data_IF_568939794329
#
_entry.id   IF_568939794329
#
_cell.length_a   1.000
_cell.length_b   1.000
_cell.length_c   1.000
_cell.angle_alpha   90.00
_cell.angle_beta   90.00
_cell.angle_gamma   90.00
#
_symmetry.space_group_name_H-M   'P 1'
#
loop_
_entity.id
_entity.type
_entity.pdbx_description
1 polymer ?
#
# COMPACT_ATOMS: atom_id res chain seq x y z
N UNK A 1 -64.38 1.79 -1.10
CA UNK A 1 -63.75 2.25 -2.31
C UNK A 1 -63.07 3.29 -2.04
N UNK A 2 -63.01 4.06 -1.09
CA UNK A 2 -61.92 5.22 -1.30
C UNK A 2 -60.71 5.88 -0.45
N UNK A 3 -60.55 4.45 0.22
CA UNK A 3 -59.12 4.73 1.21
C UNK A 3 -58.05 4.45 0.39
N UNK A 4 -57.83 3.52 -1.00
CA UNK A 4 -57.12 3.27 -1.73
C UNK A 4 -56.24 4.30 -2.25
N UNK A 5 -57.16 5.76 -3.09
CA UNK A 5 -56.69 7.03 -3.52
C UNK A 5 -55.51 7.79 -2.72
N UNK A 6 -55.81 7.69 -1.78
CA UNK A 6 -54.61 8.76 -0.64
C UNK A 6 -53.47 7.71 0.00
N UNK A 7 -53.37 6.89 -0.25
CA UNK A 7 -52.79 5.82 -0.11
C UNK A 7 -51.28 6.02 -1.36
N UNK A 8 -51.66 6.11 -2.45
CA UNK A 8 -50.68 6.41 -3.52
C UNK A 8 -50.65 7.97 -3.97
N UNK A 9 -50.92 8.72 -3.01
CA UNK A 9 -50.75 10.15 -3.49
C UNK A 9 -49.27 10.44 -2.52
N UNK A 10 -49.65 9.00 -0.94
CA UNK A 10 -48.66 9.55 0.44
C UNK A 10 -47.05 8.73 -0.47
N UNK A 11 -47.05 7.79 -1.20
CA UNK A 11 -46.21 7.14 -1.74
C UNK A 11 -45.26 8.10 -3.26
N UNK A 12 -46.01 9.43 -3.65
CA UNK A 12 -45.51 9.82 -4.80
C UNK A 12 -44.72 10.37 -4.64
N UNK A 13 -44.35 11.17 -3.01
CA UNK A 13 -43.99 12.70 -2.77
C UNK A 13 -42.80 12.00 -1.48
N UNK A 14 -42.54 10.95 -1.60
CA UNK A 14 -41.12 10.52 -0.51
C UNK A 14 -40.45 10.73 -2.31
N UNK A 15 -40.72 10.70 -3.33
CA UNK A 15 -39.54 11.07 -4.70
C UNK A 15 -39.16 12.77 -3.93
N UNK A 16 -39.22 12.87 -3.17
CA UNK A 16 -38.13 14.12 -2.64
C UNK A 16 -37.08 14.22 -3.43
N UNK A 17 -37.08 15.04 -4.22
CA UNK A 17 -35.74 15.05 -5.24
C UNK A 17 -34.49 15.60 -3.66
N UNK A 18 -33.48 14.62 -4.12
CA UNK A 18 -32.60 14.88 -3.04
C UNK A 18 -31.68 15.49 -4.29
N UNK A 19 -32.08 17.01 -3.85
CA UNK A 19 -31.27 18.08 -4.72
C UNK A 19 -30.19 17.87 -3.55
N UNK A 20 -28.85 17.38 -4.51
CA UNK A 20 -27.49 17.61 -4.15
C UNK A 20 -27.59 19.38 -3.62
N UNK A 21 -27.80 19.30 -2.65
CA UNK A 21 -26.96 21.02 -1.58
C UNK A 21 -26.02 20.92 -2.11
N UNK A 22 -25.49 21.46 -3.43
CA UNK A 22 -24.04 21.66 -4.13
C UNK A 22 -23.69 22.57 -2.76
N UNK A 23 -23.08 21.63 -2.12
CA UNK A 23 -22.18 22.36 -1.01
C UNK A 23 -21.47 23.51 -1.63
N UNK A 24 -21.10 24.38 -1.24
CA UNK A 24 -20.62 25.78 -0.99
C UNK A 24 -18.85 25.40 -0.82
N UNK A 25 -17.88 26.14 -1.88
CA UNK A 25 -16.54 25.59 -2.10
C UNK A 25 -15.60 26.20 -0.67
N UNK A 26 -14.83 25.14 -0.13
CA UNK A 26 -14.52 26.04 1.37
C UNK A 26 -13.95 26.71 0.93
N UNK A 27 -13.32 27.80 2.31
CA UNK A 27 -12.53 29.16 2.43
C UNK A 27 -11.18 28.38 2.79
N UNK A 28 -10.42 28.37 1.07
CA UNK A 28 -8.87 28.24 1.22
C UNK A 28 -8.12 28.71 2.10
N UNK A 29 -7.02 28.31 2.98
CA UNK A 29 -5.95 27.81 4.16
C UNK A 29 -4.61 28.56 3.67
N UNK A 30 -4.59 29.76 3.57
CA UNK A 30 -2.95 30.00 3.40
C UNK A 30 -2.39 30.56 5.16
N UNK A 31 -1.26 29.91 4.83
CA UNK A 31 -0.52 30.22 6.25
C UNK A 31 -1.12 30.68 7.50
N UNK A 32 -2.41 30.04 7.90
CA UNK A 32 -3.10 29.66 8.95
C UNK A 32 -3.79 28.90 9.78
N UNK A 33 -4.31 28.80 11.01
CA UNK A 33 -5.15 27.31 11.47
C UNK A 33 -6.68 28.01 11.31
N UNK A 34 -6.93 26.47 10.44
CA UNK A 34 -8.56 26.40 10.08
C UNK A 34 -9.25 25.52 11.40
N UNK A 35 -10.34 25.59 11.35
CA UNK A 35 -11.33 24.23 11.67
C UNK A 35 -12.21 24.07 10.98
N UNK A 36 -12.74 23.30 10.15
CA UNK A 36 -14.29 23.29 9.64
C UNK A 36 -14.83 22.45 10.29
N UNK A 37 -16.02 22.86 10.35
CA UNK A 37 -17.12 22.26 11.31
C UNK A 37 -18.25 22.04 10.50
N UNK A 38 -18.10 22.65 9.30
CA UNK A 38 -19.41 22.31 8.10
C UNK A 38 -19.08 21.44 6.97
N UNK A 39 -19.36 21.13 6.22
CA UNK A 39 -19.28 20.39 5.12
C UNK A 39 -19.34 21.14 3.80
N UNK A 40 -18.23 21.70 2.88
CA UNK A 40 -17.98 21.93 1.88
C UNK A 40 -17.21 21.29 0.68
N UNK A 41 -17.15 21.44 -0.41
CA UNK A 41 -16.78 21.18 -1.09
C UNK A 41 -14.94 22.18 -1.79
N UNK A 42 -13.97 21.06 -2.71
CA UNK A 42 -13.16 22.05 -2.81
C UNK A 42 -11.70 22.58 -2.05
N UNK A 43 -10.83 22.26 -1.24
CA UNK A 43 -9.96 22.90 -0.56
C UNK A 43 -9.07 23.14 -0.81
N UNK A 44 -7.85 24.13 -0.65
CA UNK A 44 -7.01 24.15 -1.18
C UNK A 44 -6.14 24.86 0.41
N UNK A 45 -5.04 24.68 0.07
CA UNK A 45 -4.25 24.33 1.66
C UNK A 45 -2.75 24.64 1.27
N UNK A 46 -2.17 25.94 1.30
CA UNK A 46 -1.03 26.92 1.11
C UNK A 46 -0.28 27.36 1.87
N UNK A 47 0.44 28.59 1.49
CA UNK A 47 1.13 29.00 2.50
C UNK A 47 2.40 28.17 3.64
N UNK A 48 3.41 28.82 4.66
CA UNK A 48 3.76 28.71 5.80
C UNK A 48 3.19 28.39 7.09
N UNK A 49 3.29 27.33 7.54
CA UNK A 49 2.59 27.00 8.62
C UNK A 49 1.12 26.55 8.79
N UNK A 50 0.59 26.53 7.90
CA UNK A 50 -1.29 26.22 7.44
C UNK A 50 -1.32 25.13 8.52
N UNK A 51 -2.46 25.27 9.54
CA UNK A 51 -2.86 23.87 10.43
C UNK A 51 -4.09 23.95 10.14
N UNK A 52 -4.85 22.93 9.54
CA UNK A 52 -5.93 22.68 9.08
C UNK A 52 -6.56 21.59 9.85
N UNK A 53 -7.56 21.81 10.93
CA UNK A 53 -8.63 20.43 10.94
C UNK A 53 -9.72 20.19 10.66
N UNK A 54 -10.41 19.01 9.90
CA UNK A 54 -11.55 18.72 9.76
C UNK A 54 -12.53 17.83 10.60
N UNK A 55 -13.23 18.58 10.98
CA UNK A 55 -14.05 17.69 12.10
C UNK A 55 -14.47 16.18 12.09
N UNK A 56 -15.02 15.20 12.83
CA UNK A 56 -15.69 14.60 12.87
C UNK A 56 -17.55 14.71 11.77
N UNK A 57 -17.45 14.18 11.13
CA UNK A 57 -19.05 14.26 10.47
C UNK A 57 -19.13 15.63 9.17
N UNK A 58 -18.03 16.16 9.57
CA UNK A 58 -17.45 17.16 8.32
C UNK A 58 -16.93 16.54 6.85
N UNK A 59 -17.67 16.97 5.54
CA UNK A 59 -17.63 16.32 4.94
C UNK A 59 -16.61 17.37 3.51
N UNK A 60 -15.10 17.03 3.13
CA UNK A 60 -15.08 17.89 2.21
C UNK A 60 -14.91 17.25 0.96
N UNK A 61 -15.90 17.42 0.17
CA UNK A 61 -15.94 16.67 -1.59
C UNK A 61 -15.30 17.66 -2.46
N UNK A 62 -15.05 16.53 -3.38
CA UNK A 62 -14.37 17.21 -4.85
C UNK A 62 -14.64 16.42 -6.12
N UNK A 63 -14.39 17.31 -7.17
CA UNK A 63 -14.65 16.20 -8.47
C UNK A 63 -13.10 15.92 -9.12
N UNK A 64 -12.23 16.42 -9.08
CA UNK A 64 -11.19 16.19 -9.41
C UNK A 64 -10.05 16.19 -8.16
N UNK A 65 -9.65 17.20 -7.72
CA UNK A 65 -8.93 17.29 -5.67
C UNK A 65 -10.09 17.31 -5.35
N UNK A 66 -10.20 16.38 -4.03
CA UNK A 66 -11.01 17.29 -2.87
C UNK A 66 -9.87 18.19 -1.92
N UNK A 67 -8.94 17.97 -1.65
CA UNK A 67 -7.63 18.66 -1.25
C UNK A 67 -6.95 18.38 -1.91
N UNK A 68 -6.12 20.52 -2.37
CA UNK A 68 -5.30 20.46 -2.69
C UNK A 68 -3.93 21.21 -1.73
N UNK A 69 -2.68 20.77 -2.28
CA UNK A 69 -1.39 21.78 -1.70
C UNK A 69 -0.65 21.85 -3.17
N UNK A 70 -0.39 23.39 -3.05
CA UNK A 70 0.27 23.42 -4.24
C UNK A 70 1.40 24.28 -3.64
N UNK A 71 1.54 25.37 -2.94
CA UNK A 71 2.99 25.69 -2.43
C UNK A 71 2.76 25.33 -0.96
N UNK A 72 2.07 24.84 -0.19
CA UNK A 72 1.97 24.20 1.24
C UNK A 72 3.50 24.61 1.79
N UNK A 73 4.12 24.85 3.01
CA UNK A 73 4.84 24.56 3.43
C UNK A 73 4.50 24.20 4.82
N UNK A 74 5.65 23.41 5.64
CA UNK A 74 5.20 23.64 7.24
C UNK A 74 4.02 23.68 7.91
N UNK A 75 3.31 22.50 7.07
CA UNK A 75 1.94 21.91 6.67
C UNK A 75 1.61 21.10 7.54
N UNK A 76 0.36 21.73 8.22
CA UNK A 76 -0.17 20.39 9.35
C UNK A 76 -2.04 20.23 8.94
N UNK A 77 -2.28 19.05 8.60
CA UNK A 77 -3.93 18.54 8.23
C UNK A 77 -4.05 17.21 9.27
N UNK A 78 -5.21 17.85 9.76
CA UNK A 78 -5.52 16.57 10.57
C UNK A 78 -7.17 16.00 10.24
N UNK A 79 -7.50 14.99 9.73
CA UNK A 79 -8.66 14.78 9.12
C UNK A 79 -9.59 13.84 10.03
N UNK A 80 -10.49 14.11 10.77
CA UNK A 80 -11.59 13.68 11.54
C UNK A 80 -12.83 13.32 10.75
N UNK A 81 -13.04 13.88 9.89
CA UNK A 81 -14.12 13.82 8.91
C UNK A 81 -14.09 12.59 7.45
N UNK A 82 -14.74 12.99 6.60
CA UNK A 82 -14.21 12.53 5.04
C UNK A 82 -13.58 13.50 3.97
N UNK A 83 -12.41 12.92 3.77
CA UNK A 83 -12.30 14.01 2.27
C UNK A 83 -12.21 13.07 0.90
N UNK A 84 -13.72 13.67 -0.19
CA UNK A 84 -13.67 12.62 -0.72
C UNK A 84 -13.77 13.06 -1.96
N UNK A 85 -12.64 12.58 -3.37
CA UNK A 85 -12.91 13.23 -4.26
C UNK A 85 -13.97 12.13 -5.29
N UNK A 86 -15.39 12.70 -5.72
CA UNK A 86 -15.91 11.78 -7.22
C UNK A 86 -15.06 11.06 -8.45
N UNK A 87 -13.74 12.27 -8.68
CA UNK A 87 -13.40 11.84 -9.55
C UNK A 87 -11.67 11.77 -9.24
N UNK A 88 -10.84 12.16 -9.22
CA UNK A 88 -9.61 11.63 -9.44
C UNK A 88 -8.35 11.80 -8.32
N UNK A 89 -8.49 12.60 -7.18
CA UNK A 89 -7.51 12.39 -6.13
C UNK A 89 -8.51 12.98 -4.55
N UNK A 90 -8.44 12.11 -3.34
CA UNK A 90 -8.43 12.35 -2.59
C UNK A 90 -8.22 13.42 -1.94
N UNK A 91 -6.66 13.65 -1.72
CA UNK A 91 -5.37 14.50 -1.67
C UNK A 91 -4.36 14.24 -2.59
N UNK A 92 -3.89 15.98 -3.00
CA UNK A 92 -3.02 15.45 -4.02
C UNK A 92 -1.74 16.81 -3.26
N UNK A 93 -0.79 16.83 -3.13
CA UNK A 93 0.60 17.37 -3.26
C UNK A 93 1.16 17.60 -4.65
N UNK A 94 1.68 18.93 -4.93
CA UNK A 94 2.60 19.19 -5.93
C UNK A 94 4.25 18.98 -5.26
N UNK A 95 4.86 19.30 -6.30
CA UNK A 95 6.47 19.09 -6.77
C UNK A 95 7.12 19.76 -5.18
N UNK A 96 6.41 21.12 -5.33
CA UNK A 96 6.70 22.62 -3.96
C UNK A 96 6.11 22.02 -2.59
N UNK A 97 5.42 21.36 -2.57
CA UNK A 97 4.10 21.40 -0.95
C UNK A 97 5.34 20.62 -0.34
N UNK A 98 4.88 20.80 0.62
CA UNK A 98 5.72 20.20 2.25
C UNK A 98 4.67 19.94 3.22
N UNK A 99 3.87 18.74 3.62
CA UNK A 99 2.84 18.52 4.42
C UNK A 99 3.79 17.76 5.33
N UNK A 100 4.30 18.76 7.04
CA UNK A 100 4.63 18.15 7.58
C UNK A 100 3.81 16.92 8.54
N UNK A 101 2.77 17.00 8.89
CA UNK A 101 2.09 16.26 9.37
C UNK A 101 0.69 15.97 8.96
N UNK A 102 0.27 14.63 8.17
CA UNK A 102 -0.89 14.41 7.88
C UNK A 102 -1.50 13.32 8.62
N UNK A 103 -2.11 13.99 9.55
CA UNK A 103 -3.06 12.38 10.59
C UNK A 103 -4.77 12.33 9.75
N UNK A 104 -4.75 11.13 9.60
CA UNK A 104 -5.86 10.56 9.31
C UNK A 104 -6.64 9.66 9.62
N UNK A 105 -7.99 10.49 10.80
CA UNK A 105 -8.45 10.04 11.84
C UNK A 105 -9.94 9.30 11.07
N UNK A 106 -9.94 9.77 9.93
CA UNK A 106 -11.37 9.55 9.21
C UNK A 106 -10.95 8.75 8.32
N UNK A 107 -11.63 9.29 6.71
CA UNK A 107 -11.84 9.02 5.57
C UNK A 107 -11.18 9.56 4.35
N UNK A 108 -9.81 9.23 3.40
CA UNK A 108 -9.64 10.02 2.62
C UNK A 108 -10.28 8.83 1.68
N UNK A 109 -10.97 9.33 0.69
CA UNK A 109 -11.00 8.48 -0.68
C UNK A 109 -11.22 8.89 -1.85
N UNK A 110 -11.31 8.14 -3.24
CA UNK A 110 -10.97 8.81 -4.10
C UNK A 110 -11.93 7.49 -5.35
N UNK A 111 -12.86 8.18 -6.31
CA UNK A 111 -13.40 7.18 -7.43
C UNK A 111 -12.18 7.35 -8.35
N UNK A 112 -11.37 7.10 -8.57
CA UNK A 112 -10.75 7.26 -10.30
C UNK A 112 -9.12 6.87 -9.50
N UNK A 113 -8.16 7.93 -9.45
CA UNK A 113 -6.86 7.53 -9.51
C UNK A 113 -6.20 7.53 -7.87
N UNK A 114 -6.39 8.55 -6.64
CA UNK A 114 -5.74 7.70 -5.51
C UNK A 114 -6.42 8.58 -4.18
N UNK A 115 -6.64 7.85 -3.28
CA UNK A 115 -6.84 8.39 -2.13
C UNK A 115 -6.13 9.52 -1.47
N UNK A 116 -4.28 9.59 -1.71
CA UNK A 116 -3.07 10.44 -1.84
C UNK A 116 -2.72 10.39 -2.73
N UNK A 117 -2.11 11.57 -3.51
CA UNK A 117 -1.36 11.32 -5.20
C UNK A 117 -0.18 12.51 -3.88
N UNK A 118 0.91 11.71 -3.70
CA UNK A 118 1.94 12.57 -4.10
C UNK A 118 2.86 12.91 -4.51
N UNK A 119 3.30 14.40 -5.03
CA UNK A 119 3.85 14.75 -5.82
C UNK A 119 5.33 15.65 -5.37
N UNK A 120 5.07 16.13 -4.15
CA UNK A 120 6.47 17.00 -3.34
C UNK A 120 6.69 15.85 -2.12
N UNK A 121 6.36 16.61 -1.18
CA UNK A 121 6.89 15.78 0.45
C UNK A 121 6.01 15.59 1.38
N UNK A 122 5.37 14.83 1.91
CA UNK A 122 5.16 14.57 3.35
C UNK A 122 5.78 13.96 4.53
N UNK A 123 6.38 14.93 4.95
CA UNK A 123 7.20 14.29 6.47
C UNK A 123 6.57 13.15 7.18
N UNK A 124 5.45 13.07 7.81
CA UNK A 124 4.79 12.36 8.18
C UNK A 124 3.05 12.15 7.99
N UNK A 125 2.96 10.71 7.93
CA UNK A 125 1.43 9.77 7.43
C UNK A 125 1.21 9.66 8.31
N UNK A 126 0.09 9.26 8.87
CA UNK A 126 -0.51 8.89 10.27
C UNK A 126 -1.84 8.40 9.58
N UNK A 127 -1.85 7.41 9.10
CA UNK A 127 -3.63 6.64 8.94
C UNK A 127 -3.83 5.58 10.14
N UNK A 128 -5.09 5.96 10.92
CA UNK A 128 -5.51 5.48 12.14
C UNK A 128 -7.05 4.64 10.84
N UNK A 129 -7.43 5.13 10.18
CA UNK A 129 -8.75 4.63 9.68
C UNK A 129 -8.19 4.41 8.03
N UNK A 130 -9.17 5.58 7.09
CA UNK A 130 -9.33 4.78 5.98
C UNK A 130 -8.57 5.79 4.77
N UNK A 131 -7.44 5.38 3.94
CA UNK A 131 -7.11 5.95 2.93
C UNK A 131 -7.48 4.77 1.65
N UNK A 132 -8.24 5.30 0.76
CA UNK A 132 -8.86 4.35 -0.33
C UNK A 132 -8.59 5.30 -1.90
N UNK A 133 -9.24 4.23 -2.72
CA UNK A 133 -9.53 4.64 -4.04
C UNK A 133 -10.11 3.49 -4.51
N UNK A 134 -11.46 4.21 -5.16
CA UNK A 134 -11.90 2.46 -6.00
C UNK A 134 -11.09 2.69 -7.21
N UNK A 135 -10.37 3.03 -7.81
CA UNK A 135 -9.71 2.82 -8.85
C UNK A 135 -8.09 2.30 -8.52
N UNK A 136 -7.37 3.56 -8.98
CA UNK A 136 -5.66 2.90 -8.93
C UNK A 136 -4.87 3.02 -7.62
N UNK A 137 -4.95 3.70 -6.61
CA UNK A 137 -4.08 3.45 -5.79
C UNK A 137 -4.92 3.96 -4.74
N UNK A 138 -4.11 3.19 -3.44
CA UNK A 138 -4.51 4.03 -2.26
C UNK A 138 -3.84 5.10 -1.95
N UNK A 139 -2.37 4.96 -2.05
CA UNK A 139 -0.94 6.00 -2.05
C UNK A 139 -0.85 5.85 -3.16
N UNK A 140 -0.46 6.54 -3.91
CA UNK A 140 0.79 7.11 -5.12
C UNK A 140 1.86 7.80 -4.33
N UNK A 141 2.87 7.31 -4.25
CA UNK A 141 4.41 8.37 -4.04
C UNK A 141 4.80 8.80 -5.54
N UNK A 142 4.68 9.36 -6.50
CA UNK A 142 5.24 9.95 -7.77
C UNK A 142 6.78 9.88 -7.94
N UNK A 143 7.44 9.81 -8.84
CA UNK A 143 9.17 9.95 -9.60
C UNK A 143 9.65 11.06 -8.82
N UNK A 144 10.64 10.68 -7.77
CA UNK A 144 10.73 11.93 -7.39
C UNK A 144 10.43 12.26 -6.01
N UNK A 145 9.02 12.20 -5.17
CA UNK A 145 8.50 12.07 -4.35
C UNK A 145 8.98 11.41 -3.27
N UNK A 146 8.76 12.33 -1.74
CA UNK A 146 9.08 11.59 -0.37
C UNK A 146 8.28 11.70 0.35
N UNK A 147 7.86 10.21 1.15
CA UNK A 147 7.31 10.31 2.37
C UNK A 147 8.31 9.99 3.12
N UNK A 148 8.62 10.62 4.76
CA UNK A 148 9.41 10.43 5.41
C UNK A 148 8.95 8.91 6.13
N UNK A 149 8.10 9.12 6.77
CA UNK A 149 7.12 7.92 7.45
C UNK A 149 5.66 7.86 7.40
N UNK A 150 5.52 6.40 7.30
CA UNK A 150 4.12 5.70 7.41
C UNK A 150 4.10 5.47 8.17
N UNK A 151 2.74 5.36 9.00
CA UNK A 151 2.46 4.87 10.22
C UNK A 151 0.86 4.45 9.80
N UNK A 152 0.60 3.03 9.50
CA UNK A 152 -0.42 2.23 9.07
C UNK A 152 -1.27 1.59 10.36
N UNK A 153 -2.62 1.99 10.99
CA UNK A 153 -2.71 1.05 12.12
C UNK A 153 -4.13 0.87 11.55
N UNK A 154 -4.80 1.79 10.28
CA UNK A 154 -6.58 1.48 9.73
C UNK A 154 -5.87 0.42 8.35
N UNK A 155 -6.82 1.29 7.42
CA UNK A 155 -6.34 0.52 5.71
C UNK A 155 -6.14 1.82 4.99
N UNK A 156 -5.16 1.18 4.32
CA UNK A 156 -4.72 1.77 3.05
C UNK A 156 -5.47 0.54 1.63
N UNK A 157 -5.75 1.32 0.85
CA UNK A 157 -6.56 0.25 -0.16
C UNK A 157 -6.63 0.73 -1.64
N UNK A 158 -6.83 0.17 -2.71
CA UNK A 158 -7.23 0.04 -3.92
C UNK A 158 -8.18 -1.16 -4.42
N UNK A 159 -9.17 -0.39 -5.00
CA UNK A 159 -10.25 -1.36 -5.75
C UNK A 159 -9.58 -1.92 -7.19
N UNK A 160 -8.34 -1.52 -7.50
CA UNK A 160 -7.91 -2.20 -9.00
C UNK A 160 -6.23 -2.26 -8.43
N UNK A 161 -5.27 -1.04 -8.88
CA UNK A 161 -3.98 -1.46 -8.99
C UNK A 161 -3.01 -1.70 -7.68
N UNK A 162 -2.46 -0.89 -6.84
CA UNK A 162 -1.98 -0.79 -5.81
C UNK A 162 -2.46 0.01 -4.67
N UNK A 163 -2.44 -0.76 -3.33
CA UNK A 163 -2.75 -0.59 -2.16
C UNK A 163 -1.99 0.93 -1.76
N UNK A 164 -0.25 0.47 -2.09
CA UNK A 164 0.83 1.59 -2.31
C UNK A 164 1.18 1.35 -3.60
N UNK A 165 1.81 2.59 -3.89
CA UNK A 165 2.82 2.65 -4.99
C UNK A 165 3.62 3.82 -4.91
N UNK A 166 5.33 3.17 -4.87
CA UNK A 166 6.12 4.08 -4.61
C UNK A 166 6.89 3.90 -5.76
N UNK A 167 6.33 4.81 -6.69
CA UNK A 167 7.09 4.46 -8.13
C UNK A 167 8.93 4.81 -8.28
N UNK A 168 9.15 4.63 -9.22
CA UNK A 168 10.86 4.50 -9.57
C UNK A 168 11.23 6.42 -8.99
N UNK A 169 11.90 6.18 -8.71
CA UNK A 169 13.31 7.11 -7.85
C UNK A 169 12.46 7.91 -6.48
N UNK A 170 10.86 7.22 -5.87
CA UNK A 170 10.78 7.64 -5.49
C UNK A 170 11.27 7.56 -3.89
N UNK A 171 11.03 7.75 -2.69
CA UNK A 171 11.43 7.68 -1.40
C UNK A 171 10.53 7.27 -0.69
N UNK A 172 10.13 6.68 0.63
CA UNK A 172 9.75 6.34 1.69
C UNK A 172 10.63 5.89 2.35
N UNK A 173 10.51 6.56 3.60
CA UNK A 173 11.96 6.21 4.61
C UNK A 173 11.88 5.10 5.71
N UNK A 174 10.42 5.01 5.81
CA UNK A 174 10.02 4.39 7.51
C UNK A 174 8.63 4.05 6.79
N UNK A 175 8.22 2.68 6.42
CA UNK A 175 6.45 2.51 6.42
C UNK A 175 6.42 1.24 7.70
N UNK A 176 5.80 1.43 8.45
CA UNK A 176 5.24 0.35 9.22
C UNK A 176 3.80 0.51 9.47
N UNK A 177 3.34 -0.85 9.03
CA UNK A 177 2.10 -1.79 9.06
C UNK A 177 1.57 -2.28 10.25
N UNK A 178 0.42 -1.67 10.69
CA UNK A 178 -0.17 -2.98 11.77
C UNK A 178 -1.58 -2.46 11.38
N UNK A 179 -1.70 -2.21 10.48
CA UNK A 179 -3.39 -2.31 9.57
C UNK A 179 -3.14 -3.36 8.53
N UNK A 180 -4.29 -2.75 7.36
CA UNK A 180 -3.90 -3.14 6.26
C UNK A 180 -3.75 -2.82 5.16
N UNK A 181 -2.80 -3.44 4.34
CA UNK A 181 -2.73 -2.43 2.34
C UNK A 181 -3.05 -3.12 1.44
N UNK A 182 -3.81 -2.97 1.28
CA UNK A 182 -4.54 -3.92 0.16
C UNK A 182 -5.12 -3.55 -1.05
N UNK A 183 -4.85 -4.11 -2.29
CA UNK A 183 -5.32 -4.06 -3.67
C UNK A 183 -5.71 -5.51 -4.13
N UNK A 184 -6.67 -5.39 -5.38
CA UNK A 184 -6.77 -6.15 -6.06
C UNK A 184 -5.37 -6.90 -7.16
N UNK A 185 -4.78 -5.66 -7.58
CA UNK A 185 -3.50 -6.27 -8.39
C UNK A 185 -2.35 -6.57 -7.56
N UNK A 186 -1.56 -5.49 -6.44
CA UNK A 186 -0.38 -5.72 -5.54
C UNK A 186 -1.07 -4.86 -4.26
N UNK A 187 -1.02 -5.36 -3.15
CA UNK A 187 -0.76 -4.23 -2.03
C UNK A 187 0.13 -3.38 -1.61
N UNK A 188 1.43 -3.65 -2.26
CA UNK A 188 2.46 -2.93 -1.92
C UNK A 188 3.29 -3.02 -3.57
N UNK A 189 3.66 -1.99 -4.09
CA UNK A 189 4.25 -2.02 -5.14
C UNK A 189 5.39 -0.86 -4.68
N UNK A 190 6.97 -0.88 -5.05
CA UNK A 190 7.83 -0.75 -5.02
C UNK A 190 9.00 -0.74 -6.43
N UNK A 191 9.05 0.60 -6.91
CA UNK A 191 9.97 0.90 -7.50
C UNK A 191 10.98 1.88 -8.05
N UNK A 192 10.76 2.22 -6.24
CA UNK A 192 11.75 3.41 -5.62
C UNK A 192 12.58 2.81 -4.45
N UNK A 193 12.95 3.56 -3.10
CA UNK A 193 13.38 3.24 -2.19
C UNK A 193 12.91 3.58 -1.15
N UNK A 194 12.43 2.16 -0.25
CA UNK A 194 11.86 1.78 0.99
C UNK A 194 12.75 1.70 1.65
N UNK A 195 13.38 2.40 2.60
CA UNK A 195 14.42 2.45 3.41
C UNK A 195 14.12 0.90 4.56
N UNK A 196 13.08 1.16 5.34
CA UNK A 196 12.72 0.10 6.30
C UNK A 196 11.33 0.68 5.86
N UNK A 197 11.05 -1.11 6.01
CA UNK A 197 9.57 -1.44 5.50
C UNK A 197 9.03 -2.54 7.05
N UNK A 198 8.55 -2.51 7.86
CA UNK A 198 7.77 -2.67 9.52
C UNK A 198 6.56 -3.53 9.04
N UNK A 199 6.52 -4.92 8.59
CA UNK A 199 4.94 -5.45 8.56
C UNK A 199 4.59 -6.11 10.32
N UNK A 200 3.84 -5.22 11.09
CA UNK A 200 3.67 -5.75 12.12
C UNK A 200 2.75 -7.04 12.45
N UNK A 201 2.95 -7.92 13.86
CA UNK A 201 2.19 -8.99 13.85
C UNK A 201 0.57 -8.94 13.50
N UNK A 202 0.21 -7.98 13.42
CA UNK A 202 -1.42 -6.83 12.97
C UNK A 202 -1.34 -6.73 11.80
N UNK A 203 -0.08 -6.53 11.29
CA UNK A 203 0.10 -5.82 9.58
C UNK A 203 -0.32 -6.83 8.49
N UNK A 204 -1.13 -6.67 8.06
CA UNK A 204 -1.51 -7.35 6.44
C UNK A 204 -1.00 -6.37 5.57
N UNK A 205 -0.50 -7.39 4.18
CA UNK A 205 -0.28 -6.50 2.95
C UNK A 205 -0.45 -7.14 2.29
N UNK A 206 -1.15 -7.12 1.73
CA UNK A 206 -1.97 -7.64 0.26
C UNK A 206 -2.46 -8.04 -0.63
N UNK A 207 -2.38 -9.02 -2.01
CA UNK A 207 -3.22 -8.96 -3.15
C UNK A 207 -4.44 -9.65 -2.97
N UNK A 208 -5.49 -9.19 -3.23
CA UNK A 208 -7.22 -9.69 -2.81
C UNK A 208 -7.58 -10.52 -3.80
N UNK A 209 -7.27 -10.18 -5.40
CA UNK A 209 -7.05 -11.41 -6.88
C UNK A 209 -6.53 -11.02 -7.18
N UNK A 210 -5.06 -10.05 -7.14
CA UNK A 210 -4.16 -10.32 -8.09
C UNK A 210 -2.75 -10.72 -7.62
N UNK A 211 -1.96 -10.63 -8.41
CA UNK A 211 -0.71 -11.18 -8.19
C UNK A 211 0.44 -11.15 -7.26
N UNK A 212 0.63 -9.79 -6.84
CA UNK A 212 1.55 -9.75 -5.52
C UNK A 212 1.07 -9.51 -4.30
N UNK A 213 1.69 -9.82 -3.14
CA UNK A 213 1.53 -9.26 -1.92
C UNK A 213 2.02 -7.93 -1.97
N UNK A 214 3.81 -8.08 -2.22
CA UNK A 214 4.73 -7.06 -2.04
C UNK A 214 5.57 -7.42 -3.46
N UNK A 215 5.39 -6.33 -4.36
CA UNK A 215 6.24 -6.41 -5.31
C UNK A 215 7.50 -5.26 -5.15
N UNK A 216 8.67 -5.64 -5.64
CA UNK A 216 9.91 -4.66 -5.33
C UNK A 216 10.91 -4.83 -6.72
N UNK A 217 10.00 -3.91 -7.70
CA UNK A 217 11.02 -4.25 -8.91
C UNK A 217 11.50 -3.32 -9.57
N UNK A 218 12.61 -3.45 -9.53
CA UNK A 218 13.93 -2.39 -9.75
C UNK A 218 14.00 -1.24 -8.92
N UNK A 219 13.72 -1.57 -7.81
CA UNK A 219 13.52 -0.81 -6.40
C UNK A 219 14.64 -1.30 -5.27
N UNK A 220 14.85 -0.23 -4.56
CA UNK A 220 14.83 -1.06 -2.92
C UNK A 220 14.83 -1.20 -1.66
N UNK A 221 14.69 -2.70 -0.81
CA UNK A 221 13.76 -2.22 0.59
C UNK A 221 15.55 -2.06 1.05
N UNK A 222 15.83 -1.45 1.85
CA UNK A 222 16.53 -2.07 3.19
C UNK A 222 16.96 -2.82 3.60
N UNK A 223 15.53 -2.43 4.71
CA UNK A 223 14.94 -3.84 5.70
C UNK A 223 13.71 -4.17 5.63
N UNK A 224 13.20 -5.31 4.96
CA UNK A 224 12.27 -5.70 5.47
C UNK A 224 11.96 -6.95 6.68
N UNK A 225 10.95 -6.39 7.88
CA UNK A 225 10.81 -7.07 8.82
C UNK A 225 9.67 -7.27 8.50
N UNK A 226 8.95 -8.87 8.34
CA UNK A 226 7.38 -9.54 8.39
C UNK A 226 7.53 -10.03 9.60
N UNK A 227 6.66 -9.37 10.39
CA UNK A 227 5.72 -10.32 11.59
C UNK A 227 4.51 -10.78 11.79
N UNK A 228 4.27 -9.82 10.51
CA UNK A 228 2.21 -10.36 10.47
C UNK A 228 2.81 -11.02 8.94
N UNK A 229 1.25 -10.51 7.89
CA UNK A 229 1.53 -11.34 6.68
C UNK A 229 1.35 -10.80 5.36
N UNK A 230 2.06 -10.78 4.32
CA UNK A 230 2.37 -10.62 3.43
C UNK A 230 1.79 -11.36 2.51
N UNK A 231 0.87 -11.45 1.52
CA UNK A 231 -0.26 -12.42 0.93
C UNK A 231 -0.20 -12.18 -0.40
N UNK A 232 -0.79 -13.15 -1.53
CA UNK A 232 -1.59 -12.82 -2.61
C UNK A 232 -2.66 -13.76 -2.53
N UNK A 233 -3.83 -14.07 -3.17
CA UNK A 233 -4.36 -15.12 -3.40
C UNK A 233 -4.00 -15.43 -4.93
N UNK A 234 -3.76 -14.74 -5.60
CA UNK A 234 -2.77 -15.39 -6.74
C UNK A 234 -1.36 -15.78 -6.96
N UNK A 235 -0.38 -15.35 -7.66
CA UNK A 235 1.22 -15.85 -7.91
C UNK A 235 2.14 -15.74 -6.90
N UNK A 236 2.25 -14.43 -6.02
CA UNK A 236 3.04 -14.55 -5.16
C UNK A 236 3.12 -13.61 -3.91
N UNK A 237 3.50 -13.95 -3.01
CA UNK A 237 3.54 -13.50 -1.54
C UNK A 237 4.63 -12.50 -1.47
N UNK A 238 5.75 -12.47 -2.04
CA UNK A 238 6.88 -11.44 -1.90
C UNK A 238 7.82 -11.62 -3.67
N UNK A 239 7.22 -10.86 -4.01
CA UNK A 239 8.29 -10.98 -5.41
C UNK A 239 9.56 -9.69 -5.59
N UNK A 240 10.32 -10.20 -5.68
CA UNK A 240 11.69 -9.51 -5.67
C UNK A 240 12.64 -9.10 -7.11
N UNK A 241 11.69 -8.67 -8.11
CA UNK A 241 11.67 -8.89 -9.66
C UNK A 241 13.29 -7.94 -10.03
N UNK A 242 13.97 -8.12 -10.86
CA UNK A 242 14.59 -7.54 -11.70
C UNK A 242 14.22 -8.27 -13.18
N UNK A 243 14.95 -6.76 -13.95
CA UNK A 243 14.95 -6.80 -15.20
C UNK A 243 16.26 -7.31 -15.86
N UNK A 244 16.97 -7.45 -17.65
CA UNK A 244 18.25 -7.13 -18.16
C UNK A 244 18.93 -5.63 -17.59
N UNK A 245 18.45 -4.63 -17.28
CA UNK A 245 19.36 -3.59 -17.09
C UNK A 245 19.20 -3.26 -15.56
N UNK A 246 18.00 -3.35 -14.80
CA UNK A 246 17.71 -3.34 -13.21
C UNK A 246 18.07 -4.16 -12.63
N UNK A 247 18.63 -4.12 -10.95
CA UNK A 247 18.33 -4.99 -10.03
C UNK A 247 17.41 -4.65 -9.14
N UNK A 248 16.30 -5.61 -8.88
CA UNK A 248 15.49 -5.12 -7.52
C UNK A 248 16.90 -5.59 -6.05
N UNK A 249 16.63 -4.64 -5.26
CA UNK A 249 17.53 -5.34 -3.93
C UNK A 249 16.78 -5.00 -2.65
N UNK A 250 16.83 -6.58 -2.04
CA UNK A 250 16.20 -6.61 -1.11
C UNK A 250 17.54 -6.69 0.01
N UNK A 251 17.98 -5.64 1.17
CA UNK A 251 19.27 -6.00 1.78
C UNK A 251 18.84 -7.03 2.54
N UNK A 252 18.26 -6.40 3.43
CA UNK A 252 17.75 -7.68 4.58
C UNK A 252 16.41 -7.90 4.69
N UNK A 253 15.74 -9.21 4.43
CA UNK A 253 14.74 -9.82 5.19
C UNK A 253 14.80 -10.67 5.80
N UNK A 254 13.91 -9.90 7.00
CA UNK A 254 13.51 -10.85 8.25
C UNK A 254 12.03 -11.39 7.86
N UNK A 255 11.55 -12.69 8.23
CA UNK A 255 10.61 -13.26 8.39
C UNK A 255 10.14 -13.74 9.78
N UNK A 256 9.24 -13.31 10.34
CA UNK A 256 8.54 -14.11 11.69
C UNK A 256 7.27 -14.24 11.17
N UNK A 257 6.43 -13.86 10.76
CA UNK A 257 5.13 -14.06 10.01
C UNK A 257 5.01 -15.49 8.74
N UNK A 258 4.17 -14.53 8.02
CA UNK A 258 3.58 -15.57 7.07
C UNK A 258 4.21 -14.77 5.39
N UNK A 259 4.99 -15.41 4.59
CA UNK A 259 4.93 -14.87 3.36
C UNK A 259 4.53 -16.11 2.36
N UNK A 260 3.27 -16.04 1.65
CA UNK A 260 2.43 -16.69 1.14
C UNK A 260 1.57 -16.01 -0.15
N UNK A 261 1.92 -17.14 -1.34
CA UNK A 261 0.66 -17.04 -2.53
C UNK A 261 -0.47 -18.13 -2.52
N UNK A 262 -1.46 -17.77 -3.45
CA UNK A 262 -1.64 -19.15 -3.53
C UNK A 262 -1.59 -20.24 -4.74
N UNK A 263 -1.30 -19.22 -5.78
CA UNK A 263 -1.17 -19.82 -7.25
C UNK A 263 0.53 -20.30 -7.76
N UNK A 264 1.39 -19.74 -7.09
CA UNK A 264 2.70 -19.58 -7.76
C UNK A 264 3.72 -20.29 -6.58
N UNK A 265 4.60 -19.07 -5.96
CA UNK A 265 5.45 -19.15 -5.06
C UNK A 265 5.47 -18.13 -3.79
N UNK A 266 5.56 -18.67 -2.46
CA UNK A 266 5.41 -17.58 -1.22
C UNK A 266 6.29 -16.60 -1.34
N UNK A 267 7.91 -16.71 -1.94
CA UNK A 267 8.60 -15.94 -2.51
C UNK A 267 9.67 -16.09 -3.12
N UNK A 268 9.71 -14.80 -4.49
CA UNK A 268 10.26 -15.15 -5.67
C UNK A 268 11.14 -14.33 -6.05
N UNK A 269 12.11 -14.83 -5.95
CA UNK A 269 13.97 -13.81 -6.17
C UNK A 269 14.30 -14.09 -7.88
N UNK A 270 13.95 -12.85 -8.48
CA UNK A 270 14.79 -12.37 -9.20
C UNK A 270 15.76 -12.31 -9.42
N UNK A 271 15.95 -10.69 -8.08
CA UNK A 271 16.99 -9.95 -8.35
C UNK A 271 17.87 -10.57 -7.27
N UNK A 272 18.21 -9.79 -6.17
CA UNK A 272 18.82 -9.54 -5.20
C UNK A 272 18.22 -9.56 -3.38
N UNK A 273 18.90 -10.50 -2.80
CA UNK A 273 18.34 -10.56 -1.62
C UNK A 273 19.82 -10.62 -0.65
N UNK A 274 20.46 -9.45 -0.14
CA UNK A 274 22.04 -9.97 0.64
C UNK A 274 21.82 -10.68 1.57
N UNK A 275 20.79 -10.82 2.58
CA UNK A 275 20.16 -11.80 4.08
C UNK A 275 19.06 -11.77 3.71
N UNK A 276 18.47 -13.38 3.82
CA UNK A 276 17.32 -13.75 4.05
C UNK A 276 17.41 -14.78 5.38
N UNK A 277 16.61 -14.10 6.96
CA UNK A 277 16.31 -14.82 8.13
C UNK A 277 14.74 -15.42 8.26
N UNK A 278 14.21 -16.91 7.34
CA UNK A 278 13.37 -17.11 8.06
C UNK A 278 13.36 -17.84 9.64
N UNK A 279 13.01 -17.12 10.39
CA UNK A 279 13.03 -17.25 11.79
C UNK A 279 11.87 -18.61 11.93
N UNK A 280 12.18 -19.05 13.50
CA UNK A 280 11.64 -20.43 13.81
C UNK A 280 9.90 -20.04 13.45
N UNK A 281 9.37 -18.98 13.76
CA UNK A 281 8.04 -18.79 13.77
C UNK A 281 7.68 -18.31 11.96
N UNK A 282 8.33 -17.77 11.55
CA UNK A 282 8.50 -17.65 10.29
C UNK A 282 8.45 -18.83 8.61
N UNK A 283 7.46 -17.98 8.12
CA UNK A 283 6.60 -19.47 7.28
C UNK A 283 6.55 -18.19 5.80
N UNK A 284 7.43 -19.45 5.14
CA UNK A 284 6.95 -18.90 3.47
C UNK A 284 6.56 -19.72 2.55
N UNK A 285 5.30 -19.60 2.09
CA UNK A 285 4.61 -21.01 1.33
C UNK A 285 4.20 -20.64 -0.07
N UNK A 286 3.88 -21.38 -0.78
CA UNK A 286 2.95 -21.73 -1.55
C UNK A 286 1.51 -22.60 -1.21
N UNK A 287 0.67 -22.11 -1.34
CA UNK A 287 -0.68 -23.01 -0.71
C UNK A 287 -1.44 -23.79 -1.90
N UNK A 288 -1.27 -23.48 -3.25
CA UNK A 288 -1.96 -24.00 -4.17
C UNK A 288 -0.78 -24.45 -5.15
N UNK A 289 0.40 -23.44 -5.23
CA UNK A 289 1.28 -23.12 -6.20
C UNK A 289 2.70 -24.16 -6.02
N UNK A 290 4.01 -23.60 -6.75
CA UNK A 290 4.76 -24.28 -6.97
C UNK A 290 6.39 -24.41 -5.91
N UNK A 291 5.76 -23.41 -5.46
CA UNK A 291 7.09 -23.01 -5.13
C UNK A 291 7.74 -22.20 -3.76
N UNK A 292 7.62 -22.92 -2.44
CA UNK A 292 7.57 -22.33 -0.97
C UNK A 292 8.99 -21.06 -1.39
N UNK A 293 9.84 -21.13 -1.60
CA UNK A 293 11.21 -20.03 -2.29
C UNK A 293 11.38 -20.69 -3.56
N UNK A 294 11.76 -19.46 -4.32
CA UNK A 294 11.88 -19.30 -5.61
C UNK A 294 13.43 -18.61 -6.28
N UNK A 295 14.37 -18.89 -6.00
CA UNK A 295 15.47 -18.13 -6.36
C UNK A 295 15.45 -18.61 -7.96
N UNK A 296 15.49 -17.61 -9.29
CA UNK A 296 15.87 -17.75 -10.60
C UNK A 296 16.22 -16.91 -11.21
N UNK A 297 17.74 -16.72 -11.40
CA UNK A 297 18.56 -15.65 -12.18
C UNK A 297 18.88 -14.53 -11.24
N UNK A 298 18.82 -14.78 -10.00
CA UNK A 298 18.46 -14.12 -8.69
C UNK A 298 20.05 -14.45 -7.74
N UNK A 299 20.26 -13.55 -6.90
CA UNK A 299 21.04 -13.69 -5.79
C UNK A 299 20.37 -13.86 -4.89
N UNK A 300 20.75 -14.41 -3.60
CA UNK A 300 20.85 -14.76 -2.09
C UNK A 300 21.73 -15.10 -1.45
N UNK A 301 22.59 -14.10 -0.88
CA UNK A 301 23.63 -14.47 -0.14
C UNK A 301 23.86 -14.85 0.98
N UNK A 302 22.90 -14.64 1.86
CA UNK A 302 23.03 -15.63 3.11
C UNK A 302 21.61 -16.07 3.19
N UNK A 303 20.83 -17.62 3.16
CA UNK A 303 19.56 -17.66 3.67
C UNK A 303 19.52 -18.37 5.05
N UNK A 304 18.90 -18.11 5.78
CA UNK A 304 19.04 -19.06 7.36
C UNK A 304 17.12 -19.40 7.71
N UNK A 305 17.24 -20.52 7.03
CA UNK A 305 15.83 -21.27 7.66
C UNK A 305 15.58 -21.43 9.07
N UNK A 306 14.93 -21.35 10.04
CA UNK A 306 14.99 -21.97 11.26
C UNK A 306 13.20 -21.98 11.27
N UNK A 307 12.49 -21.55 10.64
CA UNK A 307 11.23 -21.61 10.15
C UNK A 307 10.59 -22.75 8.95
N UNK A 308 9.57 -22.12 8.66
CA UNK A 308 9.26 -23.24 7.59
C UNK A 308 9.22 -22.36 6.16
N UNK A 309 10.11 -23.37 4.83
CA UNK A 309 9.85 -23.01 3.71
C UNK A 309 8.79 -24.21 2.74
N UNK A 310 7.74 -23.61 2.21
CA UNK A 310 7.02 -25.05 2.35
C UNK A 310 6.25 -24.47 0.60
N UNK A 311 5.89 -25.52 -0.32
CA UNK A 311 4.96 -25.70 -1.29
C UNK A 311 3.89 -27.17 -1.49
N UNK A 312 2.70 -26.56 -1.82
CA UNK A 312 1.83 -27.94 -1.65
C UNK A 312 2.24 -28.40 -3.49
N UNK A 313 3.23 -27.43 -4.36
CA UNK A 313 3.23 -28.19 -5.63
C UNK A 313 4.81 -28.63 -5.79
N UNK A 314 5.87 -28.34 -6.25
CA UNK A 314 6.98 -28.66 -6.75
C UNK A 314 8.11 -28.92 -5.50
N UNK A 315 8.44 -27.67 -5.38
CA UNK A 315 9.23 -27.71 -4.63
C UNK A 315 9.26 -26.56 -3.55
N UNK A 316 10.09 -27.10 -1.85
CA UNK A 316 9.93 -26.12 -1.10
C UNK A 316 11.43 -24.64 -1.57
N UNK A 317 12.44 -25.04 -2.03
CA UNK A 317 13.26 -24.24 -2.25
C UNK A 317 13.51 -24.53 -3.64
N UNK A 318 13.70 -23.77 -4.47
CA UNK A 318 14.36 -23.83 -5.91
C UNK A 318 15.13 -22.89 -5.99
N UNK A 319 16.26 -23.30 -6.75
CA UNK A 319 17.67 -22.16 -7.15
C UNK A 319 18.15 -22.82 -8.55
N UNK A 320 17.26 -21.79 -9.24
CA UNK A 320 18.27 -22.10 -10.84
C UNK A 320 17.95 -21.02 -12.22
N UNK A 321 19.10 -21.26 -12.52
CA UNK A 321 19.51 -20.36 -13.54
C UNK A 321 18.56 -20.54 -15.05
N UNK A 322 18.08 -19.60 -15.40
CA UNK A 322 17.56 -19.92 -17.32
C UNK A 322 18.78 -19.69 -18.12
N UNK A 323 18.67 -19.90 -19.52
CA UNK A 323 19.30 -20.03 -20.43
C UNK A 323 19.99 -18.21 -20.59
N UNK A 324 21.37 -18.50 -20.22
CA UNK A 324 22.15 -17.24 -19.70
C UNK A 324 22.43 -16.17 -18.64
N UNK A 325 21.24 -17.10 -17.50
CA UNK A 325 21.16 -16.51 -16.01
C UNK A 325 22.03 -17.50 -15.08
N UNK A 326 22.49 -16.95 -14.47
CA UNK A 326 22.72 -17.75 -13.08
C UNK A 326 22.14 -17.66 -11.58
N UNK A 327 21.72 -18.46 -11.02
CA UNK A 327 21.01 -18.45 -9.28
C UNK A 327 21.83 -18.77 -8.76
N UNK A 328 22.08 -17.77 -7.56
CA UNK A 328 23.03 -18.24 -6.29
C UNK A 328 22.57 -17.98 -5.16
N UNK A 329 22.63 -18.85 -4.28
CA UNK A 329 22.44 -18.59 -2.83
C UNK A 329 24.07 -19.15 -2.36
N UNK A 330 24.86 -18.16 -1.53
CA UNK A 330 25.94 -18.25 -1.34
C UNK A 330 26.07 -19.22 -0.40
N UNK A 331 24.77 -18.95 1.56
CA UNK A 331 25.33 -19.93 2.04
C UNK A 331 23.75 -20.27 2.05
N UNK A 332 23.67 -21.21 2.50
CA UNK A 332 22.52 -22.09 3.03
C UNK A 332 22.92 -22.69 4.39
N UNK A 333 21.57 -21.96 5.46
CA UNK A 333 22.03 -22.79 6.93
C UNK A 333 20.25 -23.17 7.33
N UNK A 334 20.12 -24.43 7.26
CA UNK A 334 18.22 -25.16 7.37
C UNK A 334 18.94 -25.90 9.12
N UNK A 335 17.98 -24.95 9.81
CA UNK A 335 17.69 -25.97 11.18
C UNK A 335 15.69 -25.99 10.91
N UNK A 336 15.22 -25.32 9.96
CA UNK A 336 13.74 -25.39 10.33
C UNK A 336 13.35 -26.84 9.14
N UNK A 337 12.61 -26.33 8.84
CA UNK A 337 11.52 -27.08 7.20
C UNK A 337 11.69 -26.51 6.15
N UNK A 338 12.22 -27.10 5.03
CA UNK A 338 12.19 -27.40 3.59
C UNK A 338 11.25 -27.89 3.28
N UNK A 339 10.17 -28.34 2.50
CA UNK A 339 9.45 -29.33 2.06
C UNK A 339 8.40 -29.12 0.94
N UNK A 340 8.28 -29.95 -0.06
CA UNK A 340 6.91 -29.81 -0.97
C UNK A 340 6.52 -31.30 -1.09
N UNK A 341 5.61 -31.42 -1.76
CA UNK A 341 4.56 -32.54 -2.51
C UNK A 341 5.68 -33.26 -3.43
N UNK A 342 6.36 -32.24 -4.35
CA UNK A 342 6.91 -33.20 -5.59
C UNK A 342 8.35 -33.25 -4.62
N UNK A 343 10.04 -31.84 -4.33
CA UNK A 343 10.62 -32.30 -3.99
C UNK A 343 11.39 -31.08 -3.08
N UNK A 344 11.88 -31.47 -1.95
CA UNK A 344 11.94 -30.35 -1.36
C UNK A 344 12.93 -29.41 -1.77
N UNK A 345 13.72 -29.85 -2.47
CA UNK A 345 15.27 -28.73 -2.95
C UNK A 345 15.36 -29.42 -4.27
N UNK A 346 15.53 -28.30 -5.23
CA UNK A 346 16.51 -27.99 -6.70
C UNK A 346 17.23 -27.14 -6.92
#
# INVERSE_FOLDING_TARGET
>A
MKLVKYLFIFLSLNFLFCTQVLSANCTDISGSTATFSTSCTDLDIDGDGSNVTINSGVTIDGTSDAVGFANATNTTLTNNGTISSSGSRGLRTTTSATINDLSNNGTISAGGSSGIRNDGTITTLTNTNTISATGGYGIYNITGATIGTITNSGTISAGTSFGLRNNGAATITTLTNSGTISADQSGLWNGGTITTLTNTDTGNIKALDGEFGLKNVNGTIGTLTNSGTISASGNYGLFNDQNSTNTATITTLINSGTISAGSNSGLWNDGTITTLTNTDTGNIKALDGNFGLKNVNGTIGTLTNSGTISASGNYGLYNDGTAGGTATITTLTNTGTISASGNSIG
#
